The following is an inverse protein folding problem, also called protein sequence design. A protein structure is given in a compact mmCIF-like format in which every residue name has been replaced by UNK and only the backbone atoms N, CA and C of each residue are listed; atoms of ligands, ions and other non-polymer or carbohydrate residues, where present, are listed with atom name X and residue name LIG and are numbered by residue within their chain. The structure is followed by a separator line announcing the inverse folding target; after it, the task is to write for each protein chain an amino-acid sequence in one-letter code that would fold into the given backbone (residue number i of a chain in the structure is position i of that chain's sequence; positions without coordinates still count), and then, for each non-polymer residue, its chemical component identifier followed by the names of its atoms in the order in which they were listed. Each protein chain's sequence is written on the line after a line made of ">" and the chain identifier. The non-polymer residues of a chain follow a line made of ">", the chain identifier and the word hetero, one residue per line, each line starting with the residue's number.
data_IF_763106706104
#
_entry.id   IF_763106706104
#
_cell.length_a   1.000
_cell.length_b   1.000
_cell.length_c   1.000
_cell.angle_alpha   90.00
_cell.angle_beta   90.00
_cell.angle_gamma   90.00
#
_symmetry.space_group_name_H-M   'P 1'
#
loop_
_entity.id
_entity.type
_entity.pdbx_description
1 polymer ?
#
# COMPACT_ATOMS: atom_id res chain seq x y z
N UNK A 1 -5.38 28.83 3.35
CA UNK A 1 -4.34 28.37 2.32
C UNK A 1 -4.32 26.79 2.40
N UNK A 2 -4.49 26.56 0.67
CA UNK A 2 -4.40 25.36 0.27
C UNK A 2 -4.13 23.87 0.73
N UNK A 3 -5.16 23.31 0.81
CA UNK A 3 -6.03 22.73 -0.47
C UNK A 3 -5.60 21.71 -0.93
N UNK A 4 -5.40 20.38 -0.25
CA UNK A 4 -4.52 18.93 -0.69
C UNK A 4 -5.82 17.64 -0.38
N UNK A 5 -6.85 18.13 -1.44
CA UNK A 5 -7.52 17.07 -1.29
C UNK A 5 -7.40 15.32 -1.95
N UNK A 6 -6.92 14.54 -1.14
CA UNK A 6 -6.92 12.84 -1.30
C UNK A 6 -7.69 12.31 -2.04
N UNK A 7 -8.65 12.06 -3.25
CA UNK A 7 -9.62 11.25 -3.62
C UNK A 7 -9.06 9.75 -3.13
N UNK A 8 -10.12 9.26 -2.33
CA UNK A 8 -9.78 7.41 -2.45
C UNK A 8 -10.22 6.75 -3.28
N UNK A 9 -9.64 6.26 -4.19
CA UNK A 9 -10.25 5.62 -5.47
C UNK A 9 -10.12 4.26 -4.75
N UNK A 10 -11.42 3.86 -4.52
CA UNK A 10 -11.96 2.51 -3.85
C UNK A 10 -11.91 1.27 -5.12
N UNK A 11 -10.85 1.12 -5.32
CA UNK A 11 -10.92 -0.18 -5.94
C UNK A 11 -9.43 -1.07 -5.85
N UNK A 12 -9.65 -1.82 -5.32
CA UNK A 12 -8.25 -3.14 -5.21
C UNK A 12 -8.53 -3.99 -5.51
N UNK A 13 -8.51 -4.75 -6.80
CA UNK A 13 -8.36 -5.71 -7.40
C UNK A 13 -6.62 -6.49 -6.95
N UNK A 14 -6.91 -7.20 -6.04
CA UNK A 14 -6.03 -8.43 -5.83
C UNK A 14 -4.97 -8.61 -6.89
N UNK A 15 -4.23 -7.90 -7.86
CA UNK A 15 -2.68 -8.26 -8.27
C UNK A 15 -1.34 -8.70 -7.44
N UNK A 16 -0.64 -9.72 -7.55
CA UNK A 16 0.76 -9.48 -7.14
C UNK A 16 1.55 -8.98 -7.75
N UNK A 17 1.74 -8.00 -7.07
CA UNK A 17 2.97 -6.91 -7.60
C UNK A 17 4.57 -7.63 -7.38
N UNK A 18 5.37 -7.93 -8.07
CA UNK A 18 6.59 -8.04 -8.63
C UNK A 18 7.36 -7.12 -8.09
N UNK A 19 8.48 -7.56 -6.94
CA UNK A 19 9.97 -6.93 -6.62
C UNK A 19 10.18 -6.06 -7.50
N UNK A 20 10.63 -4.85 -6.79
CA UNK A 20 11.22 -3.81 -7.60
C UNK A 20 12.73 -4.08 -7.06
N UNK A 21 13.48 -4.30 -8.41
CA UNK A 21 15.00 -4.87 -8.49
C UNK A 21 15.66 -3.39 -7.97
N UNK A 22 16.41 -3.21 -7.28
CA UNK A 22 17.02 -2.22 -6.71
C UNK A 22 18.57 -2.19 -7.77
N UNK A 23 18.31 -0.87 -8.33
CA UNK A 23 19.76 -0.46 -9.33
C UNK A 23 20.49 -0.41 -8.78
N UNK A 24 21.52 -1.72 -9.65
CA UNK A 24 23.14 -1.57 -9.23
C UNK A 24 23.55 -1.31 -10.59
N UNK A 25 24.11 -0.45 -10.60
CA UNK A 25 25.35 -0.23 -11.87
C UNK A 25 26.61 -0.83 -12.21
N UNK A 26 26.43 -1.59 -12.88
CA UNK A 26 27.25 -2.48 -13.63
C UNK A 26 27.45 -2.66 -15.25
N UNK A 27 28.23 -1.83 -15.41
CA UNK A 27 28.67 -1.91 -16.98
C UNK A 27 28.99 -3.55 -17.09
N UNK A 28 28.44 -3.84 -18.64
CA UNK A 28 28.87 -5.09 -19.40
C UNK A 28 28.40 -5.34 -20.59
N UNK A 29 29.40 -5.26 -21.16
CA UNK A 29 29.13 -5.66 -23.07
C UNK A 29 28.93 -6.91 -23.01
N UNK A 30 27.42 -6.82 -24.39
CA UNK A 30 27.85 -8.19 -24.88
C UNK A 30 27.76 -8.36 -26.24
N UNK A 31 28.65 -9.64 -26.80
CA UNK A 31 29.31 -9.99 -28.21
C UNK A 31 28.60 -10.25 -29.15
N UNK A 32 28.80 -10.08 -30.31
CA UNK A 32 28.32 -10.56 -31.91
C UNK A 32 28.18 -11.92 -31.78
N UNK A 33 27.11 -12.34 -32.59
CA UNK A 33 27.54 -12.98 -33.55
C UNK A 33 25.68 -14.15 -34.24
N UNK A 34 25.14 -13.39 -35.43
CA UNK A 34 24.92 -14.34 -36.09
C UNK A 34 23.20 -14.07 -36.56
N UNK A 35 22.41 -13.04 -37.16
CA UNK A 35 22.25 -13.37 -38.95
C UNK A 35 21.06 -13.72 -39.39
N UNK A 36 19.98 -12.79 -39.71
CA UNK A 36 19.48 -12.44 -40.71
C UNK A 36 17.87 -13.13 -40.55
N UNK A 37 17.21 -11.96 -41.03
CA UNK A 37 17.18 -11.57 -42.92
C UNK A 37 16.48 -10.47 -42.75
N UNK A 38 16.44 -9.48 -43.47
CA UNK A 38 15.27 -8.16 -44.09
C UNK A 38 15.22 -6.96 -43.50
N UNK A 39 15.89 -5.63 -43.95
CA UNK A 39 15.21 -4.52 -44.50
C UNK A 39 14.94 -3.24 -43.73
N UNK A 40 15.98 -2.32 -45.06
CA UNK A 40 16.05 -0.89 -44.85
C UNK A 40 15.97 -0.23 -43.72
N UNK A 41 17.70 -0.13 -43.27
CA UNK A 41 18.39 1.11 -43.21
C UNK A 41 18.12 2.01 -42.55
N UNK A 42 19.13 2.81 -41.12
CA UNK A 42 19.20 3.40 -40.40
C UNK A 42 19.87 4.63 -41.11
N UNK A 43 19.53 4.92 -41.90
CA UNK A 43 19.80 6.54 -42.95
C UNK A 43 19.18 7.98 -42.93
N UNK A 44 17.95 7.42 -42.07
CA UNK A 44 17.09 8.40 -42.40
C UNK A 44 17.16 9.55 -40.83
N UNK A 45 17.63 9.17 -39.96
CA UNK A 45 17.78 9.97 -38.53
C UNK A 45 19.17 10.90 -38.33
N UNK A 46 20.32 9.94 -39.20
CA UNK A 46 21.51 10.55 -39.52
C UNK A 46 21.17 12.17 -40.20
N UNK A 47 20.66 11.94 -41.52
CA UNK A 47 20.45 13.09 -42.36
C UNK A 47 19.52 14.13 -41.68
N UNK A 48 18.79 13.70 -41.04
CA UNK A 48 17.68 14.73 -40.04
C UNK A 48 18.83 15.80 -39.19
N UNK A 49 19.80 14.93 -38.42
CA UNK A 49 20.53 15.76 -37.35
C UNK A 49 21.50 17.09 -38.19
N UNK A 50 22.04 16.57 -39.72
CA UNK A 50 22.78 17.36 -39.86
C UNK A 50 21.91 18.84 -40.54
N UNK A 51 20.84 18.62 -40.87
CA UNK A 51 20.06 19.42 -41.96
C UNK A 51 19.73 20.79 -40.40
N UNK A 52 18.87 19.78 -39.23
CA UNK A 52 18.54 21.03 -38.29
C UNK A 52 19.88 21.75 -37.41
N UNK A 53 21.18 21.08 -37.44
CA UNK A 53 22.50 21.96 -37.11
C UNK A 53 22.93 22.82 -38.42
N UNK A 54 22.48 22.56 -39.48
CA UNK A 54 22.99 23.71 -40.67
C UNK A 54 21.83 24.82 -40.45
N UNK A 55 20.24 24.60 -40.00
CA UNK A 55 19.79 25.49 -40.08
C UNK A 55 19.55 26.46 -38.61
N UNK A 56 20.06 25.70 -37.79
CA UNK A 56 20.68 26.50 -36.72
C UNK A 56 21.99 27.24 -36.38
N UNK A 57 22.95 27.04 -36.81
CA UNK A 57 24.53 27.70 -37.30
C UNK A 57 24.20 28.59 -38.06
N UNK A 58 23.23 28.76 -39.29
CA UNK A 58 22.53 29.60 -40.33
C UNK A 58 22.45 30.88 -39.11
N UNK A 59 21.16 30.41 -38.52
CA UNK A 59 20.64 31.77 -37.64
C UNK A 59 21.21 32.07 -36.51
N UNK A 60 22.13 31.34 -35.88
CA UNK A 60 22.97 31.85 -35.12
C UNK A 60 24.10 32.88 -35.55
N UNK A 61 24.26 32.59 -36.69
CA UNK A 61 25.23 33.43 -37.33
C UNK A 61 25.26 34.77 -37.80
N UNK A 62 23.72 35.06 -38.28
CA UNK A 62 22.88 36.02 -38.70
C UNK A 62 22.74 36.80 -37.58
N UNK A 63 22.36 36.04 -36.40
CA UNK A 63 22.20 36.51 -35.00
C UNK A 63 23.27 37.51 -34.54
N UNK A 64 24.12 36.98 -34.94
CA UNK A 64 25.44 37.49 -34.34
C UNK A 64 26.17 38.49 -34.59
N UNK A 65 25.79 39.05 -36.31
CA UNK A 65 25.77 40.09 -37.13
C UNK A 65 25.23 41.28 -36.95
N UNK A 66 23.99 41.24 -36.27
CA UNK A 66 23.04 42.46 -35.83
C UNK A 66 23.08 42.81 -34.29
N UNK A 67 24.24 42.72 -34.10
CA UNK A 67 24.75 42.99 -32.43
C UNK A 67 25.78 44.49 -32.52
N UNK A 68 25.66 45.26 -33.63
CA UNK A 68 25.85 46.36 -33.66
C UNK A 68 25.64 47.52 -34.97
N UNK A 69 24.85 48.09 -34.64
CA UNK A 69 23.83 48.85 -35.39
C UNK A 69 24.67 49.82 -35.78
N UNK A 70 24.53 50.43 -36.91
CA UNK A 70 23.54 52.20 -37.10
C UNK A 70 23.58 52.60 -38.59
N UNK A 71 21.98 52.76 -38.88
CA UNK A 71 21.32 53.14 -39.86
C UNK A 71 20.70 51.70 -40.29
N UNK A 72 19.51 51.85 -40.17
CA UNK A 72 18.24 50.74 -40.56
C UNK A 72 17.93 51.42 -42.03
N UNK A 73 18.47 51.21 -43.13
CA UNK A 73 17.74 51.54 -44.34
C UNK A 73 16.91 50.45 -45.01
N UNK A 74 15.46 51.38 -44.36
CA UNK A 74 14.07 50.56 -44.54
C UNK A 74 13.54 49.65 -45.78
N UNK A 75 14.42 50.02 -47.17
CA UNK A 75 14.81 49.48 -48.50
C UNK A 75 15.38 48.19 -48.11
N UNK A 76 16.36 48.21 -47.19
CA UNK A 76 17.12 47.22 -47.13
C UNK A 76 16.57 46.27 -46.35
N UNK A 77 15.44 46.42 -45.70
CA UNK A 77 14.74 45.47 -45.04
C UNK A 77 13.52 45.37 -45.47
N UNK A 78 12.73 45.73 -46.78
CA UNK A 78 12.15 45.24 -47.54
C UNK A 78 12.75 44.89 -48.35
N UNK A 79 13.62 44.78 -48.73
CA UNK A 79 14.27 43.59 -49.64
C UNK A 79 14.89 41.94 -48.66
N UNK A 80 15.62 41.98 -47.32
CA UNK A 80 15.55 41.12 -46.69
C UNK A 80 14.21 40.24 -46.76
N UNK A 81 13.40 40.72 -46.39
CA UNK A 81 11.72 40.43 -46.60
C UNK A 81 11.14 39.82 -47.49
N UNK A 82 11.45 40.62 -48.55
CA UNK A 82 10.98 39.85 -49.81
C UNK A 82 12.05 38.78 -50.71
N UNK A 83 13.09 38.60 -50.37
CA UNK A 83 14.02 37.58 -50.27
C UNK A 83 13.56 36.10 -49.51
N UNK A 84 13.12 36.32 -48.35
CA UNK A 84 12.48 35.92 -47.38
C UNK A 84 11.28 34.88 -47.73
N UNK A 85 10.40 36.12 -48.26
CA UNK A 85 9.23 36.11 -48.55
C UNK A 85 9.42 34.53 -49.97
N UNK A 86 10.26 35.19 -50.90
CA UNK A 86 9.94 34.25 -52.57
C UNK A 86 10.67 32.87 -51.74
N UNK A 87 12.13 32.90 -50.72
CA UNK A 87 12.59 31.52 -50.28
C UNK A 87 11.93 30.61 -49.63
N UNK A 88 10.62 31.45 -48.64
CA UNK A 88 9.42 30.40 -48.19
C UNK A 88 8.69 30.05 -49.45
N UNK A 89 8.38 31.09 -50.27
CA UNK A 89 7.29 30.53 -51.84
C UNK A 89 8.13 29.65 -52.34
N UNK A 90 8.87 29.78 -52.73
CA UNK A 90 9.95 28.99 -53.85
C UNK A 90 10.04 27.03 -53.28
N UNK A 91 10.53 27.49 -51.66
CA UNK A 91 10.36 26.10 -50.84
C UNK A 91 8.95 25.75 -50.10
N UNK A 92 8.25 26.40 -50.08
CA UNK A 92 6.67 25.65 -49.59
C UNK A 92 6.06 24.33 -50.25
N UNK A 93 6.42 24.24 -51.63
CA UNK A 93 5.95 22.82 -52.58
C UNK A 93 6.76 22.18 -51.89
N UNK A 94 7.81 22.24 -51.87
CA UNK A 94 8.85 20.79 -51.58
C UNK A 94 8.51 20.39 -49.64
N UNK A 95 8.29 21.72 -48.83
CA UNK A 95 8.09 21.30 -47.51
C UNK A 95 6.69 21.19 -47.57
N UNK A 96 5.42 21.71 -48.33
CA UNK A 96 4.14 20.80 -48.49
C UNK A 96 4.15 19.40 -48.99
N UNK A 97 4.87 19.21 -50.03
CA UNK A 97 5.58 17.30 -50.45
C UNK A 97 6.11 16.41 -49.49
N UNK A 98 7.26 16.83 -48.52
CA UNK A 98 7.58 16.47 -47.26
C UNK A 98 6.17 16.11 -46.31
N UNK A 99 5.92 17.57 -46.39
CA UNK A 99 4.74 17.37 -44.74
C UNK A 99 3.72 16.11 -45.60
N UNK A 100 3.14 16.05 -46.60
CA UNK A 100 2.07 15.25 -47.06
C UNK A 100 2.52 13.76 -47.18
N UNK A 101 4.27 13.30 -47.83
CA UNK A 101 4.53 12.29 -47.83
C UNK A 101 4.96 12.01 -45.86
N UNK A 102 4.71 12.54 -44.98
CA UNK A 102 5.31 12.60 -43.60
C UNK A 102 3.68 11.94 -42.86
N UNK A 103 2.73 12.56 -43.51
CA UNK A 103 1.12 12.76 -43.19
C UNK A 103 1.10 11.00 -43.75
N UNK A 104 1.13 10.84 -45.36
CA UNK A 104 0.87 10.01 -45.49
C UNK A 104 1.61 8.59 -45.07
N UNK A 105 2.84 8.62 -44.34
CA UNK A 105 3.81 7.65 -43.49
C UNK A 105 3.18 7.88 -42.16
N UNK A 106 2.62 8.45 -41.57
CA UNK A 106 2.73 8.36 -40.18
C UNK A 106 1.44 7.99 -40.11
N UNK A 107 -0.14 8.59 -40.84
CA UNK A 107 -1.33 7.97 -40.93
C UNK A 107 -1.59 7.28 -42.00
N UNK A 108 -0.85 6.27 -42.67
CA UNK A 108 -0.88 5.44 -43.33
C UNK A 108 -1.76 4.18 -42.53
N UNK A 109 -3.36 4.17 -43.21
CA UNK A 109 -4.17 3.44 -41.98
C UNK A 109 -3.83 2.35 -42.18
N UNK A 110 -3.46 1.43 -42.94
CA UNK A 110 -3.04 0.11 -42.73
C UNK A 110 -1.97 -0.18 -41.82
N UNK A 111 -0.90 0.27 -41.34
CA UNK A 111 0.56 0.40 -40.75
C UNK A 111 -0.19 0.45 -39.32
N UNK A 112 -0.81 1.99 -39.33
CA UNK A 112 -1.16 1.88 -37.84
C UNK A 112 -2.32 0.86 -37.00
N UNK A 113 -3.58 0.69 -38.43
CA UNK A 113 -4.38 -0.37 -38.29
C UNK A 113 -4.02 -2.20 -38.08
N UNK A 114 -2.52 -2.05 -38.49
CA UNK A 114 -1.78 -3.46 -38.19
C UNK A 114 -1.58 -3.21 -37.06
N UNK A 115 -0.94 -1.90 -36.84
CA UNK A 115 -0.34 -1.90 -34.82
C UNK A 115 -1.10 -2.30 -34.02
N UNK A 116 -2.07 -1.20 -34.37
CA UNK A 116 -3.51 -1.43 -33.17
C UNK A 116 -4.24 -3.59 -33.49
N UNK A 117 -4.00 -4.14 -34.56
CA UNK A 117 -4.55 -4.96 -34.38
C UNK A 117 -3.39 -6.31 -33.50
N UNK A 118 -2.70 -5.80 -33.92
CA UNK A 118 -1.25 -6.62 -33.33
C UNK A 118 -1.23 -6.58 -31.48
N UNK A 119 -1.41 -5.14 -31.28
CA UNK A 119 -1.66 -4.83 -29.72
C UNK A 119 -2.52 -5.23 -29.12
N UNK A 120 -4.10 -5.06 -29.88
CA UNK A 120 -5.12 -5.92 -29.68
C UNK A 120 -5.24 -7.89 -29.51
N UNK A 121 -4.07 -8.17 -30.26
CA UNK A 121 -3.95 -9.81 -30.51
C UNK A 121 -2.93 -10.02 -29.45
N UNK A 122 -2.51 -8.99 -28.84
CA UNK A 122 -1.41 -9.58 -27.77
C UNK A 122 -2.22 -9.23 -26.52
N UNK A 123 -3.09 -8.10 -25.93
CA UNK A 123 -4.05 -7.99 -25.29
C UNK A 123 -4.96 -9.28 -24.83
N UNK A 124 -5.52 -10.05 -25.88
CA UNK A 124 -6.89 -10.57 -25.86
C UNK A 124 -6.01 -11.77 -25.80
N UNK A 125 -4.50 -12.41 -26.08
CA UNK A 125 -3.88 -13.45 -25.80
C UNK A 125 -3.42 -13.87 -24.34
N UNK A 126 -3.06 -12.53 -23.62
CA UNK A 126 -3.08 -12.28 -22.22
C UNK A 126 -4.02 -12.86 -21.28
N UNK A 127 -5.13 -12.02 -22.15
CA UNK A 127 -6.26 -12.11 -21.49
C UNK A 127 -7.17 -13.52 -21.34
N UNK A 128 -6.92 -13.90 -22.66
CA UNK A 128 -7.48 -15.77 -22.79
C UNK A 128 -6.76 -16.65 -21.84
N UNK A 129 -5.52 -16.25 -21.93
CA UNK A 129 -4.25 -16.59 -20.97
C UNK A 129 -4.86 -16.83 -19.33
N UNK A 130 -4.86 -16.00 -19.11
CA UNK A 130 -5.48 -15.51 -18.06
C UNK A 130 -6.74 -16.03 -17.98
N UNK A 131 -7.74 -16.16 -18.32
CA UNK A 131 -9.25 -16.87 -18.02
C UNK A 131 -8.23 -18.25 -18.54
N UNK A 132 -7.68 -18.78 -18.80
CA UNK A 132 -7.94 -20.16 -18.90
C UNK A 132 -7.30 -20.27 -17.52
N UNK A 133 -5.90 -20.12 -17.36
CA UNK A 133 -4.88 -20.09 -15.98
C UNK A 133 -6.20 -19.92 -14.63
N UNK A 134 -6.88 -18.99 -14.75
CA UNK A 134 -7.90 -18.84 -14.08
C UNK A 134 -8.83 -20.54 -13.67
N UNK A 135 -9.74 -20.26 -14.79
CA UNK A 135 -10.24 -21.89 -14.79
C UNK A 135 -9.85 -23.02 -14.78
N UNK A 136 -8.67 -23.45 -15.08
CA UNK A 136 -7.87 -24.68 -14.66
C UNK A 136 -7.45 -24.44 -13.08
N UNK A 137 -6.84 -23.27 -12.73
CA UNK A 137 -6.33 -23.38 -11.32
C UNK A 137 -8.35 -23.41 -10.60
N UNK A 138 -9.21 -23.44 -11.07
CA UNK A 138 -10.26 -23.43 -10.11
C UNK A 138 -10.71 -24.87 -10.32
N UNK A 139 -10.81 -25.53 -11.42
CA UNK A 139 -10.96 -26.86 -12.07
C UNK A 139 -9.98 -27.63 -10.68
N UNK A 140 -8.61 -27.22 -10.47
CA UNK A 140 -7.55 -28.24 -10.06
C UNK A 140 -7.82 -27.87 -8.52
N UNK A 141 -8.13 -26.67 -8.02
CA UNK A 141 -8.35 -26.18 -6.46
C UNK A 141 -9.79 -27.15 -6.38
N UNK A 142 -10.88 -27.66 -7.02
CA UNK A 142 -11.89 -28.16 -6.83
C UNK A 142 -11.73 -29.97 -6.60
N UNK A 143 -10.94 -30.21 -7.29
CA UNK A 143 -10.29 -31.80 -7.65
C UNK A 143 -9.76 -32.41 -6.28
N UNK A 144 -8.36 -31.13 -6.44
CA UNK A 144 -7.42 -31.54 -5.15
C UNK A 144 -8.40 -31.61 -3.83
N UNK A 145 -7.69 -32.14 -2.79
CA UNK A 145 -8.03 -32.38 -1.53
C UNK A 145 -7.83 -31.41 -0.66
N UNK A 146 -6.86 -31.05 -1.05
CA UNK A 146 -5.73 -29.43 0.12
C UNK A 146 -6.97 -28.64 -0.96
N UNK A 147 -7.88 -28.01 -1.81
CA UNK A 147 -8.12 -26.94 -2.60
C UNK A 147 -9.73 -27.16 -2.15
N UNK A 148 -10.86 -28.61 -1.85
CA UNK A 148 -11.41 -28.61 -1.41
C UNK A 148 -11.48 -27.84 0.45
N UNK A 149 -10.13 -28.62 1.05
CA UNK A 149 -10.24 -28.32 2.76
C UNK A 149 -9.87 -26.52 2.49
N UNK A 150 -9.08 -25.84 2.05
CA UNK A 150 -9.23 -24.56 1.81
C UNK A 150 -10.47 -23.68 1.45
N UNK A 151 -11.17 -23.84 0.58
CA UNK A 151 -13.02 -23.60 0.60
C UNK A 151 -13.65 -24.04 1.33
N UNK A 152 -13.48 -24.96 1.78
CA UNK A 152 -13.97 -25.17 3.36
C UNK A 152 -13.92 -23.93 4.64
N UNK A 153 -12.77 -23.91 4.46
CA UNK A 153 -12.08 -23.70 5.56
C UNK A 153 -12.55 -22.20 5.60
N UNK A 154 -12.18 -21.35 4.24
CA UNK A 154 -12.48 -20.52 4.12
C UNK A 154 -14.13 -19.65 4.45
N UNK A 155 -14.91 -20.75 3.75
CA UNK A 155 -16.47 -20.80 4.26
C UNK A 155 -16.16 -20.97 5.80
N UNK A 156 -15.93 -21.56 6.49
CA UNK A 156 -16.10 -21.49 7.89
C UNK A 156 -15.66 -19.96 8.79
N UNK A 157 -14.18 -19.31 8.24
CA UNK A 157 -13.89 -18.55 8.33
C UNK A 157 -15.18 -17.30 8.47
N UNK A 158 -15.74 -17.33 7.13
CA UNK A 158 -16.44 -16.36 6.88
C UNK A 158 -17.83 -16.49 7.17
N UNK A 159 -18.13 -17.69 8.35
CA UNK A 159 -19.16 -18.02 8.87
C UNK A 159 -19.15 -17.95 11.07
N UNK A 160 -17.87 -17.89 11.37
CA UNK A 160 -17.58 -17.90 12.48
C UNK A 160 -18.18 -16.49 13.22
N UNK A 161 -18.73 -16.86 14.27
CA UNK A 161 -19.52 -16.50 15.58
C UNK A 161 -18.46 -15.38 16.23
N UNK A 162 -16.88 -15.63 16.51
CA UNK A 162 -16.37 -15.35 17.25
C UNK A 162 -14.74 -15.37 16.73
N UNK A 163 -13.93 -14.70 17.55
CA UNK A 163 -12.94 -14.47 17.42
C UNK A 163 -11.79 -16.11 17.49
N UNK A 164 -12.65 -16.63 18.50
CA UNK A 164 -12.03 -17.97 18.80
C UNK A 164 -11.99 -18.74 17.75
N UNK A 165 -13.31 -18.88 17.39
CA UNK A 165 -13.49 -20.14 15.63
C UNK A 165 -12.79 -19.72 14.29
N UNK A 166 -12.49 -17.95 14.45
CA UNK A 166 -12.27 -17.77 13.45
C UNK A 166 -10.73 -18.00 13.13
N UNK A 167 -10.19 -17.29 14.68
CA UNK A 167 -8.75 -18.04 14.18
C UNK A 167 -7.95 -19.64 14.10
N UNK A 168 -9.08 -20.73 15.32
CA UNK A 168 -8.94 -22.07 14.38
C UNK A 168 -9.29 -22.15 13.34
N UNK A 169 -9.73 -21.58 12.34
CA UNK A 169 -9.97 -21.40 10.47
C UNK A 169 -8.53 -20.76 10.53
N UNK A 170 -8.20 -19.95 11.07
CA UNK A 170 -7.47 -19.19 10.04
C UNK A 170 -5.17 -19.56 10.32
N UNK A 171 -5.28 -20.47 11.59
CA UNK A 171 -4.51 -21.23 11.30
C UNK A 171 -4.44 -22.41 10.46
N UNK A 172 -5.62 -23.03 10.67
CA UNK A 172 -6.07 -24.21 9.96
C UNK A 172 -5.61 -23.84 8.06
N UNK A 173 -6.23 -22.70 7.97
CA UNK A 173 -5.82 -22.00 6.68
C UNK A 173 -4.14 -21.80 6.62
N UNK A 174 -3.20 -21.23 7.04
CA UNK A 174 -1.89 -20.58 7.33
C UNK A 174 -0.71 -22.39 7.20
N UNK A 175 -1.36 -23.39 8.19
CA UNK A 175 -1.09 -24.77 7.46
C UNK A 175 -1.14 -25.22 5.97
N UNK A 176 -2.38 -24.87 5.25
CA UNK A 176 -2.97 -25.34 4.15
C UNK A 176 -2.14 -24.89 3.14
N UNK A 177 -1.86 -23.23 3.29
CA UNK A 177 -1.37 -22.66 2.53
C UNK A 177 0.05 -22.32 2.19
N UNK A 178 0.81 -23.19 3.92
CA UNK A 178 2.53 -23.01 3.94
C UNK A 178 3.18 -21.88 4.31
N UNK A 179 1.96 -20.54 5.00
CA UNK A 179 2.22 -19.96 5.39
C UNK A 179 3.32 -19.71 6.74
N UNK A 180 2.74 -20.76 7.66
CA UNK A 180 3.41 -21.93 9.01
C UNK A 180 4.97 -21.57 8.57
N UNK A 181 5.57 -21.92 7.38
CA UNK A 181 7.01 -21.39 7.23
C UNK A 181 7.49 -20.65 7.20
N UNK A 182 6.62 -19.59 7.05
CA UNK A 182 7.25 -18.02 6.53
C UNK A 182 7.17 -17.87 8.39
N UNK A 183 6.24 -18.00 9.11
CA UNK A 183 6.34 -17.26 10.28
C UNK A 183 7.46 -17.98 11.26
N UNK A 184 7.63 -19.27 11.05
CA UNK A 184 8.76 -20.11 11.85
C UNK A 184 10.34 -19.49 11.59
N UNK A 185 10.31 -19.05 10.12
CA UNK A 185 11.57 -18.49 9.50
C UNK A 185 12.07 -17.71 10.23
N UNK A 186 13.16 -16.98 10.74
CA UNK A 186 13.23 -15.61 11.53
C UNK A 186 13.68 -14.59 10.41
N UNK A 187 14.52 -15.15 9.38
CA UNK A 187 14.90 -14.23 8.25
C UNK A 187 13.80 -13.10 7.69
N UNK A 188 13.76 -12.07 7.36
CA UNK A 188 13.02 -11.39 6.75
C UNK A 188 14.07 -10.18 6.29
N UNK A 189 13.53 -9.33 5.28
CA UNK A 189 14.24 -7.63 5.28
C UNK A 189 13.28 -6.43 5.96
N UNK A 190 12.12 -6.80 6.59
CA UNK A 190 10.92 -6.46 6.81
C UNK A 190 11.08 -5.84 8.69
N UNK A 191 12.54 -6.71 8.88
CA UNK A 191 12.48 -6.04 10.23
C UNK A 191 14.18 -7.10 10.94
N UNK A 192 14.91 -6.19 11.82
CA UNK A 192 16.21 -7.04 11.98
C UNK A 192 15.70 -8.19 13.14
N UNK A 193 16.06 -9.01 12.37
CA UNK A 193 15.50 -10.40 13.29
C UNK A 193 16.94 -11.03 14.21
N UNK A 194 18.44 -10.33 13.83
CA UNK A 194 19.49 -10.61 14.46
C UNK A 194 19.55 -9.56 15.84
N UNK A 195 19.34 -8.52 15.47
CA UNK A 195 19.01 -7.52 16.52
C UNK A 195 17.92 -8.01 18.15
N UNK A 196 16.98 -8.64 16.87
CA UNK A 196 15.80 -8.85 18.05
C UNK A 196 16.38 -10.25 19.01
N UNK A 197 16.98 -11.46 18.10
CA UNK A 197 17.56 -12.15 18.61
C UNK A 197 18.53 -11.97 19.94
N UNK A 198 19.47 -10.89 19.71
CA UNK A 198 20.60 -10.82 20.47
C UNK A 198 19.83 -10.28 21.78
N UNK A 199 18.80 -9.47 21.56
CA UNK A 199 17.74 -8.82 22.34
C UNK A 199 17.32 -9.79 23.82
N UNK A 200 16.69 -10.89 22.68
CA UNK A 200 16.16 -12.15 23.44
C UNK A 200 17.33 -12.60 24.31
N UNK A 201 18.27 -12.95 23.90
CA UNK A 201 19.57 -13.33 24.57
C UNK A 201 19.56 -12.44 25.54
N UNK A 202 19.61 -11.16 25.43
CA UNK A 202 20.36 -10.41 26.41
C UNK A 202 19.25 -10.41 27.64
N UNK A 203 18.13 -10.38 27.52
CA UNK A 203 16.63 -10.50 28.87
C UNK A 203 17.19 -12.17 29.22
N UNK A 204 17.23 -12.97 28.66
CA UNK A 204 17.31 -14.14 28.82
C UNK A 204 18.62 -14.28 30.04
N UNK A 205 19.50 -13.76 29.50
CA UNK A 205 20.88 -13.96 30.45
C UNK A 205 20.92 -13.27 31.58
N UNK A 206 20.12 -11.68 31.65
CA UNK A 206 20.37 -10.92 32.96
C UNK A 206 19.34 -11.38 34.03
N UNK A 207 18.20 -12.07 33.58
CA UNK A 207 17.36 -12.92 34.33
C UNK A 207 17.74 -14.05 34.94
N UNK A 208 18.83 -14.79 34.02
CA UNK A 208 19.12 -16.00 34.54
C UNK A 208 20.48 -16.00 35.52
N UNK A 209 21.08 -14.74 35.47
CA UNK A 209 22.13 -14.19 36.40
C UNK A 209 21.49 -13.49 37.52
N UNK A 210 19.92 -13.43 37.82
CA UNK A 210 19.59 -12.40 38.58
C UNK A 210 20.09 -10.64 38.79
N UNK A 211 20.46 -10.13 38.07
CA UNK A 211 21.41 -8.90 37.63
C UNK A 211 19.76 -7.81 37.16
N UNK A 212 18.89 -7.90 38.07
CA UNK A 212 17.89 -7.08 38.26
C UNK A 212 17.85 -5.74 38.08
N UNK A 213 18.79 -5.13 38.60
CA UNK A 213 19.59 -3.61 38.61
C UNK A 213 19.30 -3.52 36.89
N UNK A 214 20.33 -4.10 36.31
CA UNK A 214 20.69 -4.04 34.87
C UNK A 214 19.58 -4.32 33.67
N UNK A 215 18.63 -5.63 34.71
CA UNK A 215 17.49 -5.79 33.56
C UNK A 215 16.49 -4.43 33.54
N UNK A 216 16.44 -3.48 35.10
CA UNK A 216 15.87 -2.75 34.71
C UNK A 216 16.14 -1.52 34.30
N UNK A 217 17.76 -1.14 33.89
CA UNK A 217 18.20 -0.16 33.28
C UNK A 217 17.87 -0.14 31.77
N UNK A 218 18.32 -1.90 31.08
CA UNK A 218 17.99 -2.28 29.85
C UNK A 218 16.50 -1.89 29.27
N UNK A 219 15.10 -2.13 30.59
CA UNK A 219 13.97 -1.98 30.26
C UNK A 219 13.49 -0.97 30.18
N UNK A 220 13.89 -0.09 30.76
CA UNK A 220 13.51 1.57 30.96
C UNK A 220 13.86 2.27 29.84
N UNK A 221 14.82 1.76 29.23
CA UNK A 221 15.56 2.77 27.97
C UNK A 221 15.40 1.68 26.29
N UNK A 222 15.21 0.97 26.78
CA UNK A 222 15.05 -0.53 25.57
C UNK A 222 14.24 -1.28 24.67
N UNK A 223 13.03 -0.71 25.18
CA UNK A 223 11.83 -1.37 24.55
C UNK A 223 11.08 0.06 24.34
N UNK A 224 10.78 -0.54 22.69
CA UNK A 224 9.94 0.48 22.04
C UNK A 224 9.11 -0.08 21.20
N UNK A 225 7.85 0.21 20.99
CA UNK A 225 7.07 -0.01 19.76
C UNK A 225 7.32 -0.55 18.75
N UNK A 226 7.90 0.37 17.76
CA UNK A 226 8.54 0.26 16.52
C UNK A 226 10.45 -0.59 16.85
N UNK A 227 10.55 -1.07 17.87
CA UNK A 227 11.65 -1.49 17.76
C UNK A 227 12.04 -2.46 16.90
N UNK A 228 13.68 -2.24 16.11
CA UNK A 228 13.77 -2.86 15.17
C UNK A 228 12.97 -3.32 13.91
N UNK A 229 11.59 -2.38 13.51
CA UNK A 229 11.18 -2.59 12.45
C UNK A 229 9.77 -3.62 12.87
N UNK A 230 9.53 -4.09 13.88
CA UNK A 230 8.27 -4.65 14.52
C UNK A 230 7.19 -4.22 13.75
N UNK A 231 6.89 -3.33 13.61
CA UNK A 231 5.29 -2.43 13.09
C UNK A 231 5.20 -2.52 11.58
N UNK A 232 6.15 -2.84 11.34
CA UNK A 232 5.91 -3.01 9.63
C UNK A 232 4.62 -3.86 9.68
N UNK A 233 3.94 -3.15 8.66
CA UNK A 233 2.87 -3.66 7.51
C UNK A 233 2.93 -4.85 7.34
N UNK A 234 4.10 -5.46 6.34
CA UNK A 234 4.47 -6.21 5.66
C UNK A 234 4.45 -7.73 6.55
N UNK A 235 4.42 -7.70 7.80
CA UNK A 235 4.72 -8.71 8.89
C UNK A 235 3.05 -8.99 9.21
N UNK A 236 2.17 -8.53 9.02
CA UNK A 236 0.60 -8.63 9.34
C UNK A 236 0.11 -9.06 8.45
N UNK A 237 0.21 -9.40 7.38
CA UNK A 237 -0.59 -9.41 6.11
C UNK A 237 0.31 -10.77 5.36
N UNK A 238 1.09 -11.10 5.98
CA UNK A 238 1.64 -12.83 5.40
C UNK A 238 0.58 -14.19 5.21
N UNK A 239 0.46 -14.20 6.78
CA UNK A 239 -0.32 -14.93 7.54
C UNK A 239 -1.50 -14.51 8.40
N UNK A 240 -2.04 -15.33 8.08
CA UNK A 240 -3.83 -15.33 8.89
C UNK A 240 -3.57 -15.05 10.51
N UNK A 241 -3.53 -16.11 11.12
CA UNK A 241 -3.42 -16.23 12.57
C UNK A 241 -2.01 -15.66 13.46
N UNK A 242 -1.37 -14.88 12.70
CA UNK A 242 -0.11 -14.42 13.39
C UNK A 242 1.10 -13.67 12.81
N UNK A 243 1.88 -13.40 13.18
CA UNK A 243 3.29 -12.95 12.55
C UNK A 243 4.31 -13.58 12.61
N UNK A 244 5.64 -13.39 12.51
CA UNK A 244 7.16 -14.09 12.87
C UNK A 244 7.37 -14.56 14.38
N UNK A 245 7.30 -15.67 14.51
CA UNK A 245 7.58 -16.78 16.12
C UNK A 245 8.55 -15.45 17.08
N UNK A 246 9.41 -15.43 16.22
CA UNK A 246 10.43 -14.36 16.90
C UNK A 246 10.31 -13.38 17.42
N UNK A 247 8.93 -12.56 16.47
CA UNK A 247 8.69 -11.31 17.15
C UNK A 247 7.54 -11.62 18.62
N UNK A 248 6.88 -12.73 17.99
CA UNK A 248 5.84 -13.07 19.31
C UNK A 248 6.80 -13.85 20.61
N UNK A 249 8.17 -14.25 20.53
CA UNK A 249 8.97 -14.88 21.52
C UNK A 249 9.40 -13.41 21.67
N UNK A 250 10.40 -12.49 21.45
CA UNK A 250 10.66 -11.53 21.81
C UNK A 250 9.96 -11.04 22.82
N UNK A 251 8.24 -10.39 22.57
CA UNK A 251 7.45 -9.53 23.18
C UNK A 251 7.06 -10.86 24.64
N UNK A 252 7.32 -11.97 24.04
CA UNK A 252 6.86 -12.99 25.65
C UNK A 252 8.07 -12.97 26.41
N UNK A 253 9.45 -12.78 26.23
CA UNK A 253 10.65 -12.41 26.86
C UNK A 253 10.42 -10.92 27.28
N UNK A 254 9.88 -10.07 27.17
CA UNK A 254 9.54 -8.55 27.70
C UNK A 254 8.99 -8.85 28.29
N UNK A 255 7.68 -9.30 28.25
CA UNK A 255 6.80 -9.68 29.28
C UNK A 255 7.16 -10.66 30.91
N UNK A 256 7.80 -11.45 30.48
CA UNK A 256 8.46 -12.10 31.59
C UNK A 256 9.67 -11.48 32.14
N UNK A 257 10.22 -10.55 31.73
CA UNK A 257 11.54 -9.35 32.28
C UNK A 257 10.93 -8.74 32.69
N UNK A 258 9.62 -8.13 32.77
CA UNK A 258 8.77 -7.45 33.07
C UNK A 258 8.39 -8.02 34.86
N UNK A 259 7.76 -9.51 34.42
CA UNK A 259 7.06 -9.78 35.53
C UNK A 259 8.62 -10.29 36.43
N UNK A 260 9.63 -10.43 35.88
CA UNK A 260 10.53 -11.08 36.96
C UNK A 260 11.24 -9.87 37.80
N UNK A 261 11.31 -8.73 37.39
CA UNK A 261 11.63 -7.47 38.07
C UNK A 261 10.32 -7.10 39.28
N UNK A 262 8.58 -7.44 38.88
CA UNK A 262 8.29 -7.23 39.85
C UNK A 262 8.03 -8.32 40.94
N UNK A 263 8.32 -9.49 40.61
CA UNK A 263 8.31 -10.90 41.82
C UNK A 263 9.66 -10.73 42.65
N UNK A 264 10.48 -10.24 42.04
CA UNK A 264 11.90 -9.85 42.87
C UNK A 264 11.43 -9.79 44.64
N UNK A 265 12.05 -10.16 45.69
CA UNK A 265 11.77 -9.74 46.93
C UNK A 265 12.49 -8.34 47.34
N UNK A 266 11.58 -7.11 47.90
CA UNK A 266 12.33 -6.22 48.17
C UNK A 266 13.36 -5.97 49.43
N UNK A 267 13.28 -7.18 50.02
CA UNK A 267 14.23 -7.30 51.18
C UNK A 267 15.39 -8.62 50.76
N UNK A 268 15.72 -9.00 49.60
CA UNK A 268 16.56 -9.91 49.56
C UNK A 268 17.95 -9.07 48.62
N UNK A 269 17.24 -8.39 47.64
CA UNK A 269 18.24 -7.93 47.02
C UNK A 269 17.90 -6.15 46.69
N UNK A 270 17.90 -5.66 47.94
CA UNK A 270 18.14 -4.23 48.16
C UNK A 270 17.40 -3.25 47.38
N UNK A 271 15.83 -3.99 46.65
CA UNK A 271 15.14 -2.92 45.53
C UNK A 271 14.30 -2.53 46.55
N UNK A 272 14.05 -1.21 47.24
CA UNK A 272 13.01 -0.66 48.10
C UNK A 272 11.47 -0.50 46.78
N UNK A 273 10.77 -1.22 47.14
CA UNK A 273 8.99 -0.82 46.33
C UNK A 273 8.96 0.75 45.72
N UNK A 274 9.28 1.57 46.15
CA UNK A 274 9.51 2.79 45.28
C UNK A 274 10.38 2.96 44.28
N UNK A 275 11.35 2.59 44.19
CA UNK A 275 11.91 2.33 43.08
C UNK A 275 11.36 1.28 42.21
N UNK A 276 10.91 0.48 42.52
CA UNK A 276 10.39 -0.36 41.17
C UNK A 276 9.11 0.20 40.92
N UNK A 277 8.04 0.89 41.70
CA UNK A 277 7.11 1.77 40.97
C UNK A 277 7.63 2.70 40.34
N UNK A 278 8.70 3.82 40.71
CA UNK A 278 9.25 4.54 39.59
C UNK A 278 9.61 3.97 38.13
N UNK A 279 10.32 2.79 38.46
CA UNK A 279 10.92 2.49 37.35
C UNK A 279 9.69 1.88 36.36
N UNK A 280 8.87 1.09 36.80
CA UNK A 280 7.32 0.76 36.11
C UNK A 280 6.57 2.19 35.65
N UNK A 281 6.60 3.24 36.37
CA UNK A 281 5.80 4.73 35.86
C UNK A 281 6.74 4.88 35.19
N UNK A 282 8.10 5.18 34.62
CA UNK A 282 9.63 5.74 34.04
C UNK A 282 8.93 4.88 32.86
N UNK A 283 9.00 3.44 32.57
CA UNK A 283 8.88 2.40 31.55
C UNK A 283 7.51 2.74 30.96
N UNK A 284 6.97 2.50 31.31
CA UNK A 284 5.00 2.63 31.23
C UNK A 284 4.79 4.16 30.49
N UNK A 285 5.85 5.37 31.04
CA UNK A 285 5.57 6.51 30.01
C UNK A 285 6.41 6.50 29.03
N UNK A 286 7.67 5.82 29.08
CA UNK A 286 8.96 6.14 27.32
C UNK A 286 8.37 4.83 26.82
N UNK A 287 7.12 4.04 27.01
CA UNK A 287 6.76 2.57 25.92
C UNK A 287 5.22 3.84 25.29
N UNK A 288 4.65 4.11 26.17
CA UNK A 288 3.83 5.14 25.62
C UNK A 288 2.31 4.21 25.68
N UNK A 289 1.22 4.63 25.16
CA UNK A 289 0.01 3.82 25.65
C UNK A 289 -0.64 3.82 24.04
N UNK A 290 -1.32 2.72 23.88
CA UNK A 290 -1.90 1.85 22.77
C UNK A 290 -3.23 3.29 22.91
N UNK A 291 -3.27 3.98 21.49
CA UNK A 291 -4.86 4.51 21.11
C UNK A 291 -5.99 3.75 20.02
N UNK A 292 -7.15 3.86 20.17
CA UNK A 292 -7.94 3.51 18.92
C UNK A 292 -8.02 4.43 18.31
N UNK A 293 -8.34 4.87 17.09
CA UNK A 293 -8.48 6.04 16.56
C UNK A 293 -9.76 5.38 15.26
N UNK A 294 -11.03 5.71 15.84
CA UNK A 294 -12.31 4.95 14.94
C UNK A 294 -12.37 6.52 13.85
N UNK A 295 -12.19 6.31 12.25
CA UNK A 295 -12.25 7.20 11.32
C UNK A 295 -13.75 6.77 11.51
N UNK A 296 -13.69 8.42 10.80
CA UNK A 296 -15.37 8.88 9.62
C UNK A 296 -15.63 8.01 8.44
N UNK A 297 -16.60 7.65 8.06
CA UNK A 297 -17.00 6.33 7.00
C UNK A 297 -18.83 6.37 6.87
N UNK A 298 -19.63 7.35 6.84
CA UNK A 298 -20.37 7.51 7.10
C UNK A 298 -21.24 6.52 7.41
N UNK A 299 -22.09 5.15 6.85
CA UNK A 299 -22.88 4.08 6.82
C UNK A 299 -21.81 2.86 6.81
N UNK A 300 -20.89 3.00 6.36
CA UNK A 300 -19.66 1.88 6.59
C UNK A 300 -19.15 2.30 8.14
N UNK A 301 -19.25 3.28 8.77
CA UNK A 301 -18.67 3.15 10.07
C UNK A 301 -19.00 2.62 11.25
N UNK A 302 -19.75 1.20 10.69
CA UNK A 302 -20.72 0.75 11.59
C UNK A 302 -19.51 -0.79 11.63
N UNK A 303 -18.49 -0.70 10.73
CA UNK A 303 -17.60 -2.10 11.23
C UNK A 303 -16.91 -1.86 12.44
N UNK A 304 -16.76 -0.31 13.02
CA UNK A 304 -16.36 0.03 14.02
C UNK A 304 -16.74 -0.72 15.44
N UNK A 305 -18.13 -1.06 15.27
CA UNK A 305 -18.65 -1.45 16.31
C UNK A 305 -18.05 -3.12 16.17
N UNK A 306 -17.99 -3.75 15.62
CA UNK A 306 -17.92 -4.91 15.35
C UNK A 306 -16.02 -5.39 15.43
N UNK A 307 -15.24 -4.69 15.72
CA UNK A 307 -14.16 -3.96 15.82
C UNK A 307 -13.84 -4.00 17.52
N UNK A 308 -14.61 -3.00 18.11
CA UNK A 308 -14.20 -3.15 18.90
C UNK A 308 -14.54 -3.79 20.12
N UNK A 309 -15.51 -4.49 19.60
CA UNK A 309 -16.58 -5.68 20.33
C UNK A 309 -15.72 -7.11 21.04
N UNK A 310 -14.92 -7.18 19.22
CA UNK A 310 -13.80 -8.48 19.40
C UNK A 310 -12.61 -7.75 20.50
N UNK A 311 -12.12 -6.55 20.29
CA UNK A 311 -11.28 -6.17 20.94
C UNK A 311 -11.53 -5.91 22.42
N UNK A 312 -12.58 -5.62 22.77
CA UNK A 312 -13.38 -5.99 24.07
C UNK A 312 -13.50 -7.37 24.67
N UNK A 313 -13.78 -8.52 23.67
CA UNK A 313 -14.33 -9.44 24.03
C UNK A 313 -12.84 -10.51 24.42
N UNK A 314 -11.70 -10.02 24.07
CA UNK A 314 -10.41 -10.40 24.21
C UNK A 314 -9.49 -9.23 24.86
N UNK A 315 -10.28 -8.60 26.06
CA UNK A 315 -9.39 -7.85 27.04
C UNK A 315 -8.71 -6.75 26.40
N UNK A 316 -8.16 -6.34 25.27
CA UNK A 316 -7.21 -5.70 24.45
C UNK A 316 -7.61 -4.33 24.23
N UNK A 317 -9.03 -3.74 24.44
CA UNK A 317 -9.28 -2.69 24.11
C UNK A 317 -8.43 -1.64 24.44
N UNK A 318 -8.33 -0.72 23.88
CA UNK A 318 -7.23 0.32 24.29
C UNK A 318 -8.09 1.41 25.16
N UNK A 319 -7.64 2.43 26.21
CA UNK A 319 -7.88 3.08 26.91
C UNK A 319 -8.06 4.31 26.20
N UNK A 320 -7.31 4.52 25.30
CA UNK A 320 -7.22 6.23 25.03
C UNK A 320 -8.23 5.69 23.64
N UNK A 321 -9.34 6.08 23.43
CA UNK A 321 -10.13 6.20 22.22
C UNK A 321 -10.09 7.64 21.42
N UNK A 322 -10.09 7.57 19.95
CA UNK A 322 -10.27 8.59 19.48
C UNK A 322 -11.12 8.26 17.98
N UNK A 323 -12.39 9.66 17.34
CA UNK A 323 -13.15 9.13 17.13
C UNK A 323 -13.57 10.04 16.11
N UNK A 324 -13.84 10.25 14.77
CA UNK A 324 -14.55 11.35 13.96
C UNK A 324 -15.67 10.84 13.41
N UNK A 325 -16.72 11.62 13.24
CA UNK A 325 -18.12 11.64 12.60
C UNK A 325 -19.16 10.03 13.26
N UNK A 326 -19.32 9.22 12.61
CA UNK A 326 -19.35 7.72 12.77
C UNK A 326 -18.36 6.79 13.87
N UNK A 327 -17.74 7.62 13.82
CA UNK A 327 -16.43 6.91 14.82
C UNK A 327 -16.60 7.44 15.90
N UNK A 328 -16.61 8.87 16.42
CA UNK A 328 -16.95 9.89 17.33
C UNK A 328 -18.19 9.34 18.06
N UNK A 329 -19.37 8.50 17.48
CA UNK A 329 -20.54 8.09 18.22
C UNK A 329 -19.80 6.42 18.77
N UNK A 330 -19.29 6.06 18.39
CA UNK A 330 -18.77 4.67 18.71
C UNK A 330 -17.73 5.13 19.91
N UNK A 331 -17.13 5.83 19.65
CA UNK A 331 -16.02 6.16 21.07
C UNK A 331 -17.03 6.93 22.08
N UNK A 332 -17.50 7.81 22.17
CA UNK A 332 -18.57 8.28 22.90
C UNK A 332 -19.43 6.89 23.69
N UNK A 333 -19.87 6.59 22.71
CA UNK A 333 -20.93 5.09 23.38
C UNK A 333 -19.72 4.14 24.33
N UNK A 334 -18.30 4.04 24.14
CA UNK A 334 -17.92 3.54 25.05
C UNK A 334 -17.50 3.99 26.13
N UNK A 335 -16.89 5.02 25.71
CA UNK A 335 -16.02 6.17 26.44
C UNK A 335 -17.25 6.62 28.13
N UNK A 336 -18.65 6.11 28.10
CA UNK A 336 -19.51 6.62 28.93
C UNK A 336 -19.83 5.55 29.73
N UNK A 337 -19.36 4.33 29.52
CA UNK A 337 -20.03 2.81 30.13
C UNK A 337 -18.65 2.23 30.79
N UNK A 338 -18.87 1.59 31.86
CA UNK A 338 -17.86 0.94 32.36
C UNK A 338 -17.48 -0.24 32.14
N UNK A 339 -17.01 -1.74 32.21
CA UNK A 339 -16.50 -2.63 31.72
C UNK A 339 -18.23 -3.92 31.82
N UNK A 340 -18.65 -3.71 32.53
CA UNK A 340 -20.15 -4.17 32.87
C UNK A 340 -20.99 -3.86 32.30
N UNK A 341 -21.41 -2.91 31.66
CA UNK A 341 -22.06 -1.99 31.09
C UNK A 341 -22.00 -1.99 29.54
N UNK A 342 -20.47 -2.20 29.06
CA UNK A 342 -20.06 -2.52 27.65
C UNK A 342 -20.50 -4.35 27.48
N UNK A 343 -19.71 -4.98 28.44
CA UNK A 343 -20.07 -6.44 28.26
C UNK A 343 -21.99 -6.83 28.24
N UNK A 344 -22.98 -5.90 28.76
CA UNK A 344 -24.08 -6.01 28.92
C UNK A 344 -24.28 -5.28 27.28
N UNK A 345 -23.89 -4.92 26.80
CA UNK A 345 -24.36 -3.62 25.77
C UNK A 345 -23.98 -4.70 24.67
N UNK A 346 -22.73 -5.96 24.35
CA UNK A 346 -22.28 -6.69 23.27
C UNK A 346 -23.44 -8.06 23.45
N UNK A 347 -23.75 -8.24 24.89
CA UNK A 347 -24.43 -9.50 24.97
C UNK A 347 -25.58 -9.55 24.51
N UNK A 348 -26.63 -8.31 24.96
CA UNK A 348 -27.51 -8.16 25.24
C UNK A 348 -28.67 -7.86 24.56
N UNK A 349 -28.15 -7.25 23.53
CA UNK A 349 -28.28 -6.63 22.20
C UNK A 349 -28.88 -5.20 22.80
N UNK A 350 -28.32 -4.73 23.96
CA UNK A 350 -28.44 -3.43 23.90
C UNK A 350 -27.45 -2.28 22.78
N UNK A 351 -26.70 -2.72 21.88
CA UNK A 351 -26.06 -2.39 20.88
C UNK A 351 -27.44 -2.53 20.23
N UNK A 352 -28.56 -1.72 20.08
CA UNK A 352 -29.62 -1.76 19.27
C UNK A 352 -28.78 -0.36 18.20
N UNK A 353 -27.90 -0.54 17.25
CA UNK A 353 -28.43 -0.51 16.22
C UNK A 353 -29.52 0.51 14.90
N UNK A 354 -30.42 0.07 15.65
CA UNK A 354 -31.73 0.07 14.81
C UNK A 354 -31.86 1.60 14.77
N UNK A 355 -31.23 2.34 15.32
CA UNK A 355 -31.29 3.82 15.77
C UNK A 355 -31.15 4.57 14.31
N UNK A 356 -29.91 3.51 13.98
CA UNK A 356 -29.44 4.28 12.50
C UNK A 356 -29.83 3.53 10.87
N UNK A 357 -31.27 2.62 11.46
CA UNK A 357 -32.08 1.98 10.17
C UNK A 357 -33.37 2.85 9.48
N UNK A 358 -33.12 4.09 10.16
CA UNK A 358 -34.45 5.22 10.16
C UNK A 358 -34.34 5.51 9.06
N UNK A 359 -32.88 5.84 8.05
CA UNK A 359 -32.43 6.27 6.70
C UNK A 359 -32.87 5.25 5.94
N UNK A 360 -33.16 4.26 5.98
CA UNK A 360 -33.57 3.04 4.70
C UNK A 360 -35.22 2.94 4.69
N UNK A 361 -35.81 3.55 5.68
CA UNK A 361 -37.60 3.93 6.13
C UNK A 361 -38.23 5.09 5.40
N UNK A 362 -37.08 6.38 5.44
CA UNK A 362 -37.36 7.37 4.91
C UNK A 362 -36.99 7.93 3.49
N UNK A 363 -36.36 7.09 3.08
CA UNK A 363 -36.39 6.78 1.52
C UNK A 363 -36.92 6.31 0.65
N UNK A 364 -37.81 4.95 1.20
CA UNK A 364 -38.51 4.20 0.94
C UNK A 364 -40.03 4.68 1.11
N UNK A 365 -40.25 5.17 2.11
CA UNK A 365 -41.51 6.47 2.21
C UNK A 365 -41.74 7.61 1.04
N UNK A 366 -40.62 7.92 1.16
CA UNK A 366 -40.36 9.07 0.10
C UNK A 366 -41.02 8.86 -1.60
N UNK A 367 -39.72 7.77 -1.71
CA UNK A 367 -40.55 6.84 -3.10
C UNK A 367 -41.51 6.02 -3.44
N UNK A 368 -41.93 6.11 -2.07
CA UNK A 368 -43.69 5.52 -1.96
C UNK A 368 -44.91 6.40 -2.43
N UNK A 369 -44.20 7.63 -1.99
CA UNK A 369 -45.19 8.88 -1.89
C UNK A 369 -45.03 9.79 -2.96
N UNK A 370 -44.07 9.87 -3.78
CA UNK A 370 -43.79 10.00 -5.06
C UNK A 370 -44.38 9.41 -6.18
N UNK A 371 -44.47 7.62 -5.56
CA UNK A 371 -45.29 7.07 -6.41
C UNK A 371 -46.58 6.84 -6.50
N UNK A 372 -47.20 7.29 -5.06
CA UNK A 372 -48.69 7.50 -5.34
C UNK A 372 -49.35 9.14 -6.31
N UNK A 373 -48.50 10.06 -5.91
CA UNK A 373 -49.08 11.11 -6.27
C UNK A 373 -48.88 11.14 -8.10
N UNK A 374 -48.19 10.31 -8.90
CA UNK A 374 -47.74 9.97 -10.12
C UNK A 374 -49.18 9.27 -10.97
N UNK A 375 -49.61 8.55 -10.56
CA UNK A 375 -51.25 7.93 -10.86
C UNK A 375 -52.67 8.66 -10.83
N UNK A 376 -52.58 9.76 -10.90
CA UNK A 376 -53.77 10.77 -11.20
C UNK A 376 -53.30 11.77 -11.57
N UNK A 377 -53.36 11.70 -13.28
CA UNK A 377 -53.57 12.63 -14.06
C UNK A 377 -53.81 12.05 -15.45
#
# INVERSE_FOLDING_TARGET
>A
MVGYEKRYDQRFLLLPRWPRIAGNRTRFSIPAAMASDRGTGPGVLFAIDKGVQQLISSLSETGARLGRVRDVDIHRLGYLVDRLLESLHHNLPEAERLLYSWADTIFAPKVVLRQYLMALGLEMTLFIYHLCYRLGARLVNRMTVKGRQISETRRRMAKAKNYYEWLKCAERMDELEGKNRWREVPESTLYNHRMLQEKINQFNNMMQNGDVFQLMFVLRGGISRNQFGLLNEGLYQHAYSGTKKIVERYLEVVVKALNFVCDVNPSLDNISADVKLAFFNETRHAFGRTALLLSGGAGLGFYHVGFVKALFDQGILPRVLSGASAGSIISSMIGVRTDDELYAMFTDGIARLDFFKLYKRRTKAAAAATATSGAGC
#
